data_IF_056292805778
#
_entry.id   IF_056292805778
#
_cell.length_a   1.000
_cell.length_b   1.000
_cell.length_c   1.000
_cell.angle_alpha   90.00
_cell.angle_beta   90.00
_cell.angle_gamma   90.00
#
_symmetry.space_group_name_H-M   'P 1'
#
loop_
_entity.id
_entity.type
_entity.pdbx_description
1 polymer ?
#
# COMPACT_ATOMS: atom_id res chain seq x y z
N UNK A 1 1.60 13.17 14.00
CA UNK A 1 1.08 12.61 12.95
C UNK A 1 -0.45 12.31 13.30
N UNK A 2 -1.06 12.20 12.32
CA UNK A 2 -2.43 12.02 12.20
C UNK A 2 -2.66 10.58 11.41
N UNK A 3 -3.57 9.79 11.98
CA UNK A 3 -4.03 8.51 11.29
C UNK A 3 -4.85 8.62 10.29
N UNK A 4 -4.66 8.32 9.10
CA UNK A 4 -5.18 8.00 7.98
C UNK A 4 -6.04 6.70 7.75
N UNK A 5 -7.42 7.09 7.86
CA UNK A 5 -8.60 5.66 7.56
C UNK A 5 -8.32 5.29 6.29
N UNK A 6 -8.24 4.11 5.72
CA UNK A 6 -8.65 3.70 4.35
C UNK A 6 -9.62 4.71 3.12
N UNK A 7 -10.49 4.76 3.87
CA UNK A 7 -11.69 5.13 3.48
C UNK A 7 -11.41 7.51 2.80
N UNK A 8 -10.67 7.33 3.85
CA UNK A 8 -10.29 8.85 3.15
C UNK A 8 -8.95 9.05 2.07
N UNK A 9 -8.39 7.96 2.24
CA UNK A 9 -7.45 8.20 0.97
C UNK A 9 -8.22 8.08 -0.24
N UNK A 10 -8.98 6.49 0.07
CA UNK A 10 -9.72 6.32 -1.30
C UNK A 10 -10.94 7.57 -1.84
N UNK A 11 -11.60 8.43 -0.70
CA UNK A 11 -12.05 9.49 -1.27
C UNK A 11 -11.44 10.36 -1.82
N UNK A 12 -10.22 10.59 -1.45
CA UNK A 12 -9.26 11.60 -2.05
C UNK A 12 -8.68 11.51 -3.17
N UNK A 13 -8.18 9.98 -3.11
CA UNK A 13 -7.67 9.76 -4.84
C UNK A 13 -8.82 9.38 -5.83
N UNK A 14 -9.77 8.92 -5.59
CA UNK A 14 -10.87 8.67 -6.78
C UNK A 14 -12.07 9.66 -6.84
N UNK A 15 -11.82 10.11 -6.39
CA UNK A 15 -12.99 11.45 -6.27
C UNK A 15 -14.89 11.14 -6.42
N UNK A 16 -15.38 10.21 -6.15
CA UNK A 16 -16.19 9.62 -6.80
C UNK A 16 -17.59 10.09 -5.74
N UNK A 17 -17.26 10.55 -4.46
CA UNK A 17 -18.26 11.00 -3.63
C UNK A 17 -17.69 12.72 -3.59
N UNK A 18 -18.64 13.51 -4.37
CA UNK A 18 -18.43 14.52 -3.77
C UNK A 18 -18.19 15.49 -2.90
N UNK A 19 -18.83 14.95 -1.92
CA UNK A 19 -18.88 15.53 -0.59
C UNK A 19 -17.96 15.07 0.53
N UNK A 20 -17.28 14.08 0.12
CA UNK A 20 -16.30 13.38 1.26
C UNK A 20 -15.00 13.46 0.34
N UNK A 21 -15.03 13.48 -0.79
CA UNK A 21 -14.00 14.23 -1.83
C UNK A 21 -13.19 15.61 -1.41
N UNK A 22 -14.31 16.15 -1.51
CA UNK A 22 -14.24 17.73 -1.05
C UNK A 22 -13.21 17.66 0.24
N UNK A 23 -14.01 16.71 1.40
CA UNK A 23 -13.43 16.92 2.90
C UNK A 23 -11.99 16.53 2.67
N UNK A 24 -11.85 15.01 2.30
CA UNK A 24 -10.95 14.53 2.23
C UNK A 24 -9.64 15.25 1.28
N UNK A 25 -9.72 16.12 0.21
CA UNK A 25 -8.77 16.87 -0.62
C UNK A 25 -8.09 18.37 0.13
N UNK A 26 -9.23 18.67 1.08
CA UNK A 26 -9.36 20.07 1.97
C UNK A 26 -8.24 19.12 3.18
N UNK A 27 -8.37 18.07 3.88
CA UNK A 27 -7.79 17.53 4.36
C UNK A 27 -6.41 17.47 4.32
N UNK A 28 -5.93 16.69 3.09
CA UNK A 28 -4.86 15.83 2.74
C UNK A 28 -3.73 17.58 2.35
N UNK A 29 -4.43 18.31 1.51
CA UNK A 29 -3.80 19.18 0.92
C UNK A 29 -3.65 20.73 1.81
N UNK A 30 -4.62 20.69 2.74
CA UNK A 30 -4.46 22.30 3.31
C UNK A 30 -4.31 21.82 4.82
N UNK A 31 -4.49 20.80 5.38
CA UNK A 31 -4.16 20.29 6.80
C UNK A 31 -3.26 19.66 7.35
N UNK A 32 -3.10 18.59 6.82
CA UNK A 32 -1.94 17.96 6.41
C UNK A 32 -0.35 18.70 5.98
N UNK A 33 0.71 18.64 6.50
CA UNK A 33 1.69 19.12 6.26
C UNK A 33 2.95 18.03 6.58
N UNK A 34 4.26 18.60 6.18
CA UNK A 34 5.59 17.99 6.68
C UNK A 34 5.90 17.79 7.83
N UNK A 35 5.09 18.69 8.73
CA UNK A 35 5.49 19.32 10.19
C UNK A 35 4.60 18.36 10.68
N UNK A 36 3.17 17.99 10.17
CA UNK A 36 2.13 17.45 10.71
C UNK A 36 1.24 16.70 9.77
N UNK A 37 2.27 15.54 9.15
CA UNK A 37 2.23 14.61 8.48
C UNK A 37 0.66 13.41 8.80
N UNK A 38 0.46 12.86 7.53
CA UNK A 38 -0.94 12.01 7.59
C UNK A 38 0.04 10.61 8.05
N UNK A 39 -0.31 9.43 8.69
CA UNK A 39 0.42 8.44 8.72
C UNK A 39 -0.76 7.62 8.16
N UNK A 40 0.48 6.53 7.52
CA UNK A 40 -0.67 5.52 6.73
C UNK A 40 0.01 4.13 6.94
N UNK A 41 -0.33 3.21 7.65
CA UNK A 41 -0.13 1.94 8.38
C UNK A 41 -0.14 1.15 6.94
N UNK A 42 1.09 -0.13 7.38
CA UNK A 42 0.98 -1.04 6.41
C UNK A 42 -0.25 -1.97 6.32
N UNK A 43 -1.25 -2.06 7.59
CA UNK A 43 -2.62 -3.02 7.36
C UNK A 43 -3.21 -1.62 6.01
N UNK A 44 -3.60 -0.48 6.27
CA UNK A 44 -3.92 0.16 5.30
C UNK A 44 -3.77 -0.08 3.73
N UNK A 45 -2.30 0.44 4.11
CA UNK A 45 -2.35 0.18 2.39
C UNK A 45 -2.47 -1.38 1.65
N UNK A 46 -2.33 -2.03 2.68
CA UNK A 46 -3.06 -3.65 2.33
C UNK A 46 -4.56 -3.01 1.58
N UNK A 47 -5.42 -2.80 2.51
CA UNK A 47 -6.65 -2.74 2.00
C UNK A 47 -6.74 -1.62 1.34
N UNK A 48 -6.48 -0.73 1.27
CA UNK A 48 -6.18 0.43 -0.13
C UNK A 48 -6.01 -0.35 -1.25
N UNK A 49 -4.84 -1.27 -1.88
CA UNK A 49 -4.75 -1.85 -2.64
C UNK A 49 -6.04 -3.13 -2.83
N UNK A 50 -6.51 -3.21 -2.38
CA UNK A 50 -7.68 -4.23 -2.56
C UNK A 50 -8.99 -3.91 -2.67
N UNK A 51 -8.98 -2.59 -1.79
CA UNK A 51 -10.53 -1.57 -2.51
C UNK A 51 -10.24 -0.94 -4.04
N UNK A 52 -9.12 -0.27 -4.53
CA UNK A 52 -8.41 -0.10 -5.72
C UNK A 52 -9.06 -1.05 -6.87
N UNK A 53 -8.39 -2.14 -6.36
CA UNK A 53 -8.22 -3.40 -7.46
C UNK A 53 -9.68 -3.95 -7.36
N UNK A 54 -9.94 -4.14 -6.64
CA UNK A 54 -12.13 -4.63 -6.33
C UNK A 54 -13.09 -4.02 -6.44
N UNK A 55 -12.67 -2.82 -5.88
CA UNK A 55 -13.81 -1.95 -6.12
C UNK A 55 -13.78 -1.27 -7.01
N UNK A 56 -12.87 -0.43 -7.89
CA UNK A 56 -12.85 0.38 -8.40
C UNK A 56 -12.06 -0.23 -10.15
N UNK A 57 -11.47 -1.46 -10.19
CA UNK A 57 -11.15 -2.22 -11.18
C UNK A 57 -10.02 -1.51 -11.66
N UNK A 58 -8.92 -1.02 -10.65
CA UNK A 58 -8.01 -0.44 -10.80
C UNK A 58 -6.96 -1.17 -11.32
N UNK A 59 -6.04 -1.62 -12.15
CA UNK A 59 -5.27 -2.27 -12.53
C UNK A 59 -3.25 -2.29 -11.99
N UNK A 60 -2.78 -3.05 -12.15
CA UNK A 60 -1.38 -2.96 -11.41
C UNK A 60 -0.32 -2.07 -12.04
N UNK A 61 -0.79 -1.16 -13.11
CA UNK A 61 -0.17 -0.24 -13.35
C UNK A 61 -0.58 1.16 -12.59
N UNK A 62 -2.32 0.94 -12.77
CA UNK A 62 -2.53 2.52 -11.69
C UNK A 62 -2.19 2.18 -10.19
N UNK A 63 -2.23 0.95 -9.87
CA UNK A 63 -1.86 0.95 -8.39
C UNK A 63 -0.72 0.88 -8.08
N UNK A 64 0.28 0.65 -8.40
CA UNK A 64 1.56 0.56 -8.65
C UNK A 64 1.97 2.34 -8.42
N UNK A 65 0.98 3.64 -9.78
CA UNK A 65 1.55 4.51 -9.78
C UNK A 65 0.86 5.44 -8.09
N UNK A 66 -0.55 4.87 -7.68
CA UNK A 66 -0.77 5.44 -6.91
C UNK A 66 0.11 4.93 -5.35
N UNK A 67 0.51 3.75 -5.11
CA UNK A 67 1.47 4.09 -4.29
C UNK A 67 3.09 4.68 -4.43
N UNK A 68 3.80 4.56 -5.07
CA UNK A 68 4.47 5.54 -5.64
C UNK A 68 4.56 7.07 -5.61
N UNK A 69 3.38 7.58 -5.48
CA UNK A 69 2.32 8.77 -5.48
C UNK A 69 2.47 9.10 -3.67
N UNK A 70 2.08 7.89 -3.31
CA UNK A 70 1.93 7.80 -1.48
C UNK A 70 2.90 8.01 -0.82
N UNK A 71 3.96 6.92 -1.16
CA UNK A 71 5.23 7.50 -0.52
C UNK A 71 6.22 8.53 -0.75
N UNK A 72 5.79 8.88 -1.97
CA UNK A 72 6.61 10.13 -2.53
C UNK A 72 6.32 11.66 -1.66
N UNK A 73 4.99 11.41 -1.46
CA UNK A 73 4.27 12.53 -0.81
C UNK A 73 4.92 13.13 0.53
N UNK A 74 5.16 14.19 0.37
CA UNK A 74 6.02 15.24 1.90
C UNK A 74 4.94 15.16 3.10
N UNK A 75 3.72 15.18 2.63
CA UNK A 75 2.84 15.33 4.21
C UNK A 75 2.11 14.25 4.35
N UNK A 76 2.64 13.16 3.73
CA UNK A 76 2.16 11.11 4.58
C UNK A 76 3.53 10.54 4.59
N UNK A 77 3.53 9.90 5.81
CA UNK A 77 4.37 9.33 6.03
C UNK A 77 3.54 7.65 6.14
N UNK A 78 4.43 6.78 5.26
CA UNK A 78 3.78 5.33 4.99
C UNK A 78 4.54 4.60 6.41
N UNK A 79 4.26 3.63 7.13
CA UNK A 79 4.68 3.07 7.58
C UNK A 79 5.94 2.13 6.98
N UNK A 80 6.90 2.14 7.89
CA UNK A 80 7.79 1.19 7.11
C UNK A 80 8.28 1.53 5.79
N UNK A 81 8.38 2.55 5.15
CA UNK A 81 8.50 3.08 3.70
C UNK A 81 9.67 1.93 2.87
N UNK A 82 10.31 1.84 3.63
CA UNK A 82 11.40 0.96 2.87
C UNK A 82 11.23 -0.50 2.64
N UNK A 83 10.75 -0.71 3.55
CA UNK A 83 10.04 -2.17 3.39
C UNK A 83 8.74 -2.15 2.38
N UNK A 84 8.45 -0.99 2.53
CA UNK A 84 7.23 -0.81 1.46
C UNK A 84 7.71 -0.35 0.13
N UNK A 85 8.32 0.15 -0.08
CA UNK A 85 9.09 0.31 -1.05
C UNK A 85 9.80 -1.22 -2.07
N UNK A 86 10.25 -1.62 -1.25
CA UNK A 86 10.70 -3.34 -1.76
C UNK A 86 10.13 -4.15 -2.17
N UNK A 87 8.13 -4.41 -1.21
CA UNK A 87 7.64 -5.05 -1.55
C UNK A 87 7.16 -4.34 -2.96
N UNK A 88 7.01 -3.07 -3.01
CA UNK A 88 6.42 -2.98 -4.08
C UNK A 88 7.38 -3.33 -5.34
N UNK A 89 8.93 -3.22 -5.41
CA UNK A 89 9.11 -3.81 -6.44
C UNK A 89 9.08 -5.13 -6.64
N UNK A 90 9.12 -5.83 -5.73
CA UNK A 90 8.85 -7.08 -5.98
C UNK A 90 7.53 -7.90 -6.52
N UNK A 91 6.65 -6.94 -5.83
CA UNK A 91 5.18 -7.10 -6.25
C UNK A 91 4.70 -6.65 -7.81
N UNK A 92 5.63 -5.61 -8.57
CA UNK A 92 6.01 -5.76 -9.86
C UNK A 92 6.63 -6.42 -10.81
N UNK A 93 7.06 -7.10 -10.48
CA UNK A 93 8.39 -7.83 -11.01
C UNK A 93 7.45 -9.50 -10.82
N UNK A 94 6.32 -9.98 -10.06
CA UNK A 94 5.64 -10.78 -10.11
C UNK A 94 4.34 -10.71 -10.55
N UNK A 95 3.49 -11.41 -9.90
CA UNK A 95 2.55 -12.07 -10.47
C UNK A 95 1.60 -12.07 -9.29
N UNK A 96 2.16 -11.90 -8.38
CA UNK A 96 1.37 -11.81 -6.48
C UNK A 96 0.81 -10.71 -6.46
N UNK A 97 -0.41 -11.26 -5.16
CA UNK A 97 -0.78 -10.03 -4.36
C UNK A 97 0.20 -9.05 -3.29
N UNK A 98 -0.44 -7.96 -3.13
CA UNK A 98 0.65 -7.11 -2.60
C UNK A 98 0.78 -7.52 -1.38
N UNK A 99 0.01 -7.52 -0.43
CA UNK A 99 -0.31 -8.32 0.30
C UNK A 99 0.64 -9.34 1.11
N UNK A 100 0.92 -10.18 -0.20
CA UNK A 100 1.80 -10.92 -0.06
C UNK A 100 2.81 -10.72 -0.41
N UNK A 101 3.56 -9.97 -0.66
CA UNK A 101 4.78 -9.13 -1.37
C UNK A 101 5.12 -8.45 0.27
N UNK A 102 4.55 -7.64 0.77
CA UNK A 102 4.70 -7.41 1.79
C UNK A 102 4.94 -8.10 2.63
N UNK A 103 4.43 -8.90 3.16
CA UNK A 103 4.71 -10.21 4.20
C UNK A 103 5.69 -10.66 3.95
N UNK A 104 6.32 -11.17 2.52
CA UNK A 104 7.68 -11.21 2.47
C UNK A 104 8.78 -10.67 2.83
N UNK A 105 8.65 -9.51 3.00
CA UNK A 105 9.65 -8.37 3.02
C UNK A 105 9.50 -7.96 4.76
N UNK A 106 8.63 -8.00 5.22
CA UNK A 106 8.18 -8.29 7.04
C UNK A 106 9.11 -9.31 7.57
N UNK A 107 8.42 -10.40 7.36
CA UNK A 107 9.43 -12.02 7.71
C UNK A 107 10.64 -11.47 7.32
N UNK A 108 11.09 -11.11 6.21
CA UNK A 108 12.68 -10.90 6.09
C UNK A 108 13.26 -10.50 6.97
N UNK A 109 12.80 -8.95 7.29
CA UNK A 109 13.21 -7.60 7.72
C UNK A 109 13.32 -8.08 9.44
N UNK A 110 12.61 -9.21 10.03
CA UNK A 110 12.39 -9.74 11.36
C UNK A 110 13.24 -10.88 10.99
N UNK A 111 14.21 -11.59 10.68
CA UNK A 111 15.32 -12.76 10.43
C UNK A 111 14.82 -13.53 10.06
N UNK A 112 13.82 -14.18 9.67
CA UNK A 112 12.73 -15.05 9.39
C UNK A 112 14.02 -15.65 7.86
N UNK A 113 13.86 -16.65 7.92
CA UNK A 113 14.77 -17.51 6.77
C UNK A 113 13.87 -17.48 5.14
N UNK A 114 12.50 -18.04 5.74
CA UNK A 114 11.49 -18.29 4.39
C UNK A 114 9.99 -17.90 4.63
N UNK A 115 9.04 -17.98 3.81
CA UNK A 115 7.95 -17.34 4.08
C UNK A 115 7.80 -18.30 3.34
N UNK A 116 6.20 -19.50 3.82
CA UNK A 116 5.95 -20.38 3.25
C UNK A 116 4.15 -20.16 2.93
N UNK A 117 3.76 -20.76 1.66
CA UNK A 117 2.34 -20.39 1.12
C UNK A 117 1.97 -21.81 0.01
N UNK A 118 0.26 -21.61 -0.13
CA UNK A 118 -0.28 -22.56 -0.93
C UNK A 118 -0.62 -21.96 -2.41
N UNK A 119 -0.23 -20.13 -2.13
CA UNK A 119 -0.43 -19.86 -3.43
C UNK A 119 0.54 -19.49 -4.70
N UNK A 120 0.50 -20.37 -5.70
CA UNK A 120 1.81 -20.47 -6.49
C UNK A 120 2.04 -19.10 -6.97
N UNK A 121 1.35 -17.96 -7.25
CA UNK A 121 1.93 -16.90 -7.51
C UNK A 121 2.83 -16.26 -6.50
N UNK A 122 2.33 -16.35 -5.04
CA UNK A 122 3.51 -15.91 -4.21
C UNK A 122 4.58 -16.77 -3.81
N UNK A 123 4.65 -18.13 -4.23
CA UNK A 123 5.81 -19.10 -3.77
C UNK A 123 6.72 -18.42 -5.03
N UNK A 124 6.90 -17.24 -6.27
CA UNK A 124 7.28 -16.78 -7.07
C UNK A 124 8.16 -15.44 -6.43
N UNK A 125 7.65 -14.79 -5.30
CA UNK A 125 8.13 -13.89 -4.73
C UNK A 125 9.44 -14.43 -3.69
N UNK A 126 10.65 -13.21 -3.67
CA UNK A 126 11.93 -13.49 -2.84
C UNK A 126 10.83 -13.81 -2.01
N UNK A 127 11.96 -15.11 -1.48
CA UNK A 127 11.88 -15.52 -0.12
C UNK A 127 10.94 -16.55 0.44
N UNK A 128 9.82 -17.01 -0.77
CA UNK A 128 8.67 -17.80 -0.53
C UNK A 128 9.08 -18.98 -1.22
N UNK A 129 8.20 -19.88 -0.49
CA UNK A 129 8.33 -21.53 -1.03
C UNK A 129 7.21 -22.11 -0.91
N UNK A 130 7.00 -22.55 -1.95
CA UNK A 130 5.16 -23.40 -2.23
C UNK A 130 5.29 -24.49 -1.34
N UNK A 131 4.44 -24.99 -0.32
CA UNK A 131 3.89 -25.80 0.84
C UNK A 131 3.62 -26.96 -0.10
N UNK A 132 4.13 -27.88 0.01
CA UNK A 132 3.48 -29.39 -0.39
C UNK A 132 4.64 -30.26 -0.48
#
# INVERSE_FOLDING_TARGET
MIGLDTNVIVRYLVQDDPKQAALATRFVERVLSAENAGFITMITLCELVWVLAECYGADRKRIRGVLEGLLASKQLVVEDADLVWKALRAWDASGADFSDALTGQIVAARGGGKTVTFDRAAAKLPGFELLQ
#
